data_IF_173010013085
#
_entry.id   IF_173010013085
#
_cell.length_a   1.000
_cell.length_b   1.000
_cell.length_c   1.000
_cell.angle_alpha   90.00
_cell.angle_beta   90.00
_cell.angle_gamma   90.00
#
_symmetry.space_group_name_H-M   'P 1'
#
loop_
_entity.id
_entity.type
_entity.pdbx_description
1 polymer ?
#
# COMPACT_ATOMS: atom_id res chain seq x y z
N UNK A 1 8.03 23.32 29.19
CA UNK A 1 8.79 22.71 30.11
C UNK A 1 8.49 21.40 30.27
N UNK A 2 7.29 20.91 29.79
CA UNK A 2 6.82 19.57 29.81
C UNK A 2 7.62 18.20 28.97
N UNK A 3 8.19 19.18 27.61
CA UNK A 3 9.00 18.48 26.45
C UNK A 3 10.18 17.39 26.91
N UNK A 4 10.68 18.03 27.83
CA UNK A 4 12.19 17.82 28.37
C UNK A 4 11.94 16.84 29.09
N UNK A 5 10.59 15.76 29.92
CA UNK A 5 10.44 15.33 30.92
C UNK A 5 10.41 14.26 29.82
N UNK A 6 9.50 14.07 28.68
CA UNK A 6 9.11 12.90 27.86
C UNK A 6 10.44 11.84 27.30
N UNK A 7 11.48 12.89 27.32
CA UNK A 7 12.90 12.52 26.53
C UNK A 7 13.60 11.43 27.85
N UNK A 8 13.71 12.52 28.66
CA UNK A 8 14.23 11.25 30.07
C UNK A 8 13.47 10.02 30.40
N UNK A 9 12.30 9.99 30.08
CA UNK A 9 11.67 8.40 31.04
C UNK A 9 11.78 7.71 29.68
N UNK A 10 12.23 8.18 28.29
CA UNK A 10 12.12 6.90 26.84
C UNK A 10 13.95 6.92 27.34
N UNK A 11 14.93 7.58 27.42
CA UNK A 11 15.86 7.32 27.51
C UNK A 11 16.49 6.10 28.79
N UNK A 12 15.58 6.18 30.14
CA UNK A 12 15.83 5.28 31.45
C UNK A 12 14.85 4.14 31.33
N UNK A 13 14.51 3.57 30.11
CA UNK A 13 14.60 2.26 29.66
C UNK A 13 14.83 1.83 28.48
N UNK A 14 16.00 2.00 28.41
CA UNK A 14 17.02 1.33 27.56
C UNK A 14 18.64 0.87 28.43
N UNK A 15 18.53 1.33 29.65
CA UNK A 15 19.63 0.73 30.34
C UNK A 15 19.58 -0.45 31.59
N UNK A 16 18.15 -1.26 31.66
CA UNK A 16 17.75 -2.30 32.35
C UNK A 16 17.83 -3.34 31.66
N UNK A 17 19.08 -3.86 31.25
CA UNK A 17 19.15 -5.22 30.58
C UNK A 17 20.88 -5.21 30.50
N UNK A 18 21.30 -5.01 32.55
CA UNK A 18 22.38 -5.84 32.87
C UNK A 18 22.09 -7.37 33.73
N UNK A 19 22.10 -8.33 32.81
CA UNK A 19 22.84 -9.48 33.11
C UNK A 19 22.51 -10.21 34.47
N UNK A 20 20.97 -10.87 34.43
CA UNK A 20 21.16 -12.17 35.15
C UNK A 20 21.77 -13.30 34.87
N UNK A 21 22.95 -13.38 35.21
CA UNK A 21 23.57 -14.65 34.88
C UNK A 21 22.82 -16.24 35.33
N UNK A 22 21.71 -16.45 34.55
CA UNK A 22 21.28 -17.67 35.64
C UNK A 22 22.22 -18.78 34.81
N UNK A 23 23.09 -19.90 35.95
CA UNK A 23 23.48 -20.80 35.79
C UNK A 23 22.99 -22.08 35.13
N UNK A 24 23.09 -22.01 33.97
CA UNK A 24 21.86 -23.34 32.99
C UNK A 24 22.91 -24.32 33.38
N UNK A 25 21.96 -25.44 33.53
CA UNK A 25 23.03 -26.61 33.95
C UNK A 25 23.93 -26.96 32.82
N UNK A 26 24.73 -27.25 33.19
CA UNK A 26 25.63 -27.46 31.98
C UNK A 26 25.03 -28.59 31.19
N UNK A 27 24.40 -28.84 30.07
CA UNK A 27 24.43 -29.81 29.68
C UNK A 27 25.84 -31.22 29.21
N UNK A 28 25.26 -32.43 29.47
CA UNK A 28 26.66 -33.22 28.76
C UNK A 28 26.88 -33.17 27.86
N UNK A 29 28.49 -32.76 27.28
CA UNK A 29 28.85 -32.77 25.94
C UNK A 29 28.71 -33.89 25.34
N UNK A 30 28.22 -33.58 24.52
CA UNK A 30 27.81 -34.92 23.35
C UNK A 30 29.69 -35.74 22.89
N UNK A 31 29.84 -36.70 23.12
CA UNK A 31 31.01 -37.24 22.59
C UNK A 31 31.52 -37.42 21.28
N UNK A 32 31.66 -37.04 20.34
CA UNK A 32 32.88 -36.79 19.15
C UNK A 32 32.60 -37.79 18.69
N UNK A 33 31.52 -38.19 18.12
CA UNK A 33 31.29 -39.54 17.41
C UNK A 33 31.25 -39.04 15.93
N UNK A 34 32.44 -39.22 14.99
CA UNK A 34 32.04 -38.75 13.44
C UNK A 34 30.96 -39.16 13.28
N UNK A 35 29.62 -38.62 13.60
CA UNK A 35 28.23 -38.16 12.82
C UNK A 35 28.81 -37.86 11.46
N UNK A 36 28.73 -39.01 10.47
CA UNK A 36 28.38 -39.01 9.13
C UNK A 36 27.11 -38.56 8.99
N UNK A 37 26.98 -37.53 8.39
CA UNK A 37 26.10 -36.74 8.78
C UNK A 37 25.17 -36.94 7.19
N UNK A 38 24.28 -38.47 6.56
CA UNK A 38 24.17 -38.15 5.12
C UNK A 38 23.58 -37.44 4.56
N UNK A 39 23.59 -37.41 3.55
CA UNK A 39 23.51 -36.00 2.63
C UNK A 39 22.27 -35.80 2.98
N UNK A 40 21.43 -34.33 3.18
CA UNK A 40 20.20 -33.69 2.55
C UNK A 40 19.65 -34.68 1.92
N UNK A 41 18.29 -34.58 1.49
CA UNK A 41 17.42 -34.55 0.12
C UNK A 41 17.59 -33.89 -0.52
N UNK A 42 17.71 -33.86 -1.69
CA UNK A 42 17.55 -32.44 -2.84
C UNK A 42 16.16 -31.98 -2.76
N UNK A 43 15.24 -31.99 -1.97
CA UNK A 43 14.03 -31.59 -1.91
C UNK A 43 13.88 -31.02 -0.39
N UNK A 44 15.06 -30.87 -0.10
CA UNK A 44 15.07 -30.25 1.63
C UNK A 44 14.45 -28.56 1.18
N UNK A 45 13.27 -28.04 2.42
CA UNK A 45 12.88 -27.12 1.87
C UNK A 45 14.25 -25.77 2.48
N UNK A 46 14.90 -25.79 3.09
CA UNK A 46 15.83 -25.20 3.50
C UNK A 46 16.59 -25.62 4.19
N UNK A 47 18.54 -25.39 4.21
CA UNK A 47 19.35 -25.57 4.77
C UNK A 47 18.78 -25.34 6.75
N UNK A 48 18.15 -24.47 6.90
CA UNK A 48 17.61 -24.28 8.00
C UNK A 48 16.98 -25.01 9.05
N UNK A 49 16.31 -26.08 8.02
CA UNK A 49 15.35 -27.11 8.36
C UNK A 49 15.94 -28.04 9.11
N UNK A 50 15.64 -28.26 10.73
CA UNK A 50 16.46 -29.34 11.10
C UNK A 50 16.15 -30.66 10.91
N UNK A 51 17.18 -31.76 10.99
CA UNK A 51 17.04 -33.22 10.57
C UNK A 51 16.46 -34.45 11.81
N UNK A 52 15.97 -35.08 12.07
CA UNK A 52 15.31 -35.63 13.03
C UNK A 52 16.83 -36.14 13.27
N UNK A 53 16.94 -36.79 14.41
CA UNK A 53 17.99 -37.99 14.87
C UNK A 53 17.88 -39.19 14.59
N UNK A 54 16.76 -39.74 14.05
CA UNK A 54 16.20 -41.15 13.20
C UNK A 54 16.39 -40.99 12.07
N UNK A 55 17.45 -42.11 11.74
CA UNK A 55 17.94 -41.91 10.44
C UNK A 55 16.99 -42.03 9.11
N UNK A 56 15.61 -42.69 9.50
CA UNK A 56 14.60 -43.15 8.90
C UNK A 56 13.65 -42.19 8.50
N UNK A 57 13.73 -40.87 9.56
CA UNK A 57 12.36 -39.91 9.56
C UNK A 57 13.21 -38.93 8.13
N UNK A 58 12.26 -38.35 7.60
CA UNK A 58 12.45 -37.63 6.51
C UNK A 58 11.85 -36.15 6.44
N UNK A 59 11.41 -36.01 7.65
CA UNK A 59 10.89 -35.29 7.59
C UNK A 59 11.66 -33.61 8.00
N UNK A 60 11.17 -32.60 7.28
CA UNK A 60 11.86 -31.28 7.60
C UNK A 60 11.20 -30.67 8.77
N UNK A 61 12.33 -30.62 9.79
CA UNK A 61 11.63 -30.05 11.14
C UNK A 61 11.82 -28.15 11.08
N UNK A 62 11.03 -27.54 11.46
CA UNK A 62 10.93 -25.88 11.51
C UNK A 62 12.19 -25.39 11.80
N UNK A 63 12.81 -24.69 11.74
CA UNK A 63 13.72 -23.54 12.56
C UNK A 63 13.46 -23.25 13.55
N UNK A 64 14.27 -23.35 14.16
CA UNK A 64 14.51 -23.21 15.48
C UNK A 64 15.17 -21.88 16.31
N UNK A 65 14.61 -20.92 16.60
CA UNK A 65 15.77 -20.13 16.96
C UNK A 65 16.44 -19.67 17.94
N UNK A 66 16.26 -20.88 19.19
CA UNK A 66 16.64 -21.52 20.43
C UNK A 66 17.50 -22.66 20.22
N UNK A 67 18.95 -22.59 21.12
CA UNK A 67 19.76 -23.92 20.88
C UNK A 67 18.79 -25.01 22.35
N UNK A 68 19.02 -26.16 21.30
CA UNK A 68 18.25 -27.24 22.22
C UNK A 68 17.97 -28.36 21.53
N UNK A 69 16.90 -29.50 22.48
CA UNK A 69 16.52 -30.74 22.09
C UNK A 69 14.85 -30.28 21.86
N UNK A 70 14.55 -30.52 20.66
CA UNK A 70 13.04 -30.65 20.52
C UNK A 70 12.75 -31.89 19.89
N UNK A 71 11.48 -31.99 20.03
CA UNK A 71 10.87 -33.05 19.66
C UNK A 71 10.17 -32.96 18.23
N UNK A 72 10.64 -34.17 17.44
CA UNK A 72 10.28 -34.11 15.80
C UNK A 72 8.99 -34.04 15.85
N UNK A 73 8.80 -32.49 15.04
CA UNK A 73 6.74 -32.78 14.32
C UNK A 73 6.57 -33.98 13.01
N UNK A 74 7.13 -34.94 12.40
CA UNK A 74 7.17 -35.52 11.59
C UNK A 74 6.29 -36.63 12.14
N UNK A 75 5.59 -36.35 11.15
CA UNK A 75 4.13 -37.58 10.54
C UNK A 75 4.35 -38.19 8.90
N UNK A 76 5.20 -38.86 8.87
CA UNK A 76 5.37 -39.79 7.83
C UNK A 76 4.05 -41.12 7.73
N UNK A 77 3.33 -40.88 7.16
CA UNK A 77 2.15 -42.60 7.48
C UNK A 77 1.86 -42.57 8.29
N UNK A 78 0.95 -41.66 9.32
CA UNK A 78 0.48 -41.78 10.35
C UNK A 78 0.89 -42.01 11.83
N UNK A 79 1.93 -42.17 12.22
CA UNK A 79 2.94 -42.86 13.14
C UNK A 79 3.86 -41.17 13.56
N UNK A 80 3.83 -40.89 14.57
CA UNK A 80 4.57 -39.84 15.10
C UNK A 80 6.26 -40.86 15.09
N UNK A 81 7.12 -39.90 14.89
CA UNK A 81 8.55 -40.87 14.84
C UNK A 81 9.35 -40.88 16.04
N UNK A 82 8.27 -39.83 17.01
CA UNK A 82 8.93 -39.71 18.62
C UNK A 82 10.74 -39.50 18.69
N UNK A 83 11.11 -39.55 17.94
CA UNK A 83 12.24 -38.73 17.26
C UNK A 83 12.79 -36.82 18.08
N UNK A 84 14.03 -36.93 18.44
CA UNK A 84 14.20 -35.78 18.75
C UNK A 84 15.38 -35.03 17.96
N UNK A 85 15.38 -33.78 17.63
CA UNK A 85 16.50 -33.22 16.51
C UNK A 85 16.99 -32.00 17.54
N UNK A 86 18.77 -31.85 17.43
CA UNK A 86 19.35 -30.60 18.03
C UNK A 86 19.50 -29.47 17.35
N UNK A 87 19.04 -28.55 18.14
CA UNK A 87 20.08 -27.31 17.30
C UNK A 87 20.93 -26.91 17.85
N UNK A 88 21.82 -26.90 17.40
CA UNK A 88 23.05 -25.79 17.80
C UNK A 88 22.87 -24.75 17.86
N UNK A 89 23.99 -24.04 18.70
CA UNK A 89 23.85 -22.77 19.03
C UNK A 89 23.88 -21.72 17.50
N UNK A 90 25.13 -22.20 16.60
CA UNK A 90 25.42 -21.62 15.24
C UNK A 90 23.97 -22.32 14.32
N UNK A 91 22.95 -23.07 14.29
CA UNK A 91 22.09 -23.44 13.71
C UNK A 91 20.96 -22.01 14.23
N UNK A 92 20.85 -22.24 15.62
CA UNK A 92 19.86 -20.88 16.19
C UNK A 92 19.98 -19.34 15.37
N UNK A 93 21.54 -19.02 15.76
CA UNK A 93 22.02 -17.39 15.34
C UNK A 93 21.53 -17.56 13.82
N UNK A 94 21.86 -18.78 13.47
CA UNK A 94 21.55 -18.61 11.52
C UNK A 94 19.90 -18.21 11.08
N UNK A 95 19.36 -18.67 12.36
CA UNK A 95 18.16 -18.93 12.00
C UNK A 95 17.72 -17.04 12.35
N UNK A 96 18.04 -16.63 13.38
CA UNK A 96 17.70 -15.65 14.04
C UNK A 96 18.15 -14.51 12.99
N UNK A 97 19.59 -14.40 12.26
CA UNK A 97 20.13 -13.94 11.53
C UNK A 97 19.56 -13.79 10.48
N UNK A 98 19.50 -14.78 9.98
CA UNK A 98 18.12 -14.24 8.61
C UNK A 98 16.78 -13.74 8.83
N UNK A 99 16.39 -14.33 9.86
CA UNK A 99 15.10 -13.16 10.59
C UNK A 99 15.39 -12.11 10.53
N UNK A 100 16.16 -11.21 11.17
CA UNK A 100 16.82 -9.81 11.01
C UNK A 100 17.24 -9.21 9.91
N UNK A 101 17.52 -10.20 8.91
CA UNK A 101 17.84 -9.50 7.40
C UNK A 101 16.34 -9.65 6.91
N UNK A 102 15.56 -10.55 7.11
CA UNK A 102 14.14 -10.68 6.51
C UNK A 102 13.78 -9.24 6.86
N UNK A 103 13.45 -8.66 8.18
CA UNK A 103 12.83 -7.75 8.94
C UNK A 103 13.21 -6.54 8.05
N UNK A 104 15.16 -6.42 7.70
CA UNK A 104 15.57 -4.90 7.45
C UNK A 104 15.08 -5.00 6.00
N UNK A 105 14.89 -6.29 5.19
CA UNK A 105 14.65 -5.69 3.85
C UNK A 105 13.16 -5.45 3.34
N UNK A 106 12.09 -5.71 4.46
CA UNK A 106 10.69 -5.43 4.94
C UNK A 106 10.82 -3.84 5.11
N UNK A 107 11.74 -3.08 5.64
CA UNK A 107 11.65 -2.03 6.21
C UNK A 107 12.07 -1.33 5.06
N UNK A 108 13.23 -1.78 4.20
CA UNK A 108 13.94 -1.13 3.24
C UNK A 108 12.88 -0.66 2.17
N UNK A 109 11.90 -1.95 1.62
CA UNK A 109 11.03 -1.97 0.94
C UNK A 109 9.80 -0.59 1.26
N UNK A 110 9.40 -1.07 3.08
CA UNK A 110 8.59 -0.03 3.28
C UNK A 110 8.73 1.20 2.65
N UNK A 111 10.20 1.79 3.09
CA UNK A 111 11.02 3.33 2.97
C UNK A 111 10.66 3.48 1.78
N UNK A 112 11.05 2.61 0.68
CA UNK A 112 10.88 2.62 -0.59
C UNK A 112 9.66 3.44 -1.42
N UNK A 113 8.53 2.28 -0.78
CA UNK A 113 7.43 2.75 -1.39
C UNK A 113 6.89 3.86 -0.70
N UNK A 114 7.41 4.24 1.08
CA UNK A 114 6.68 5.70 1.04
C UNK A 114 7.05 6.78 0.21
N UNK A 115 8.34 7.11 0.16
CA UNK A 115 9.43 8.08 -0.73
C UNK A 115 8.45 7.73 -2.42
N UNK A 116 8.20 7.22 -2.88
CA UNK A 116 7.30 6.84 -4.38
C UNK A 116 6.44 7.44 -4.02
N UNK A 117 5.16 6.89 -3.13
CA UNK A 117 3.69 7.95 -2.78
C UNK A 117 4.08 9.18 -2.41
N UNK A 118 5.27 9.80 -1.68
CA UNK A 118 5.60 11.16 -1.56
C UNK A 118 6.22 11.89 -2.86
N UNK A 119 6.93 11.04 -3.82
CA UNK A 119 6.99 11.65 -5.16
C UNK A 119 5.95 11.83 -6.12
N UNK A 120 4.94 10.95 -5.84
CA UNK A 120 3.47 10.69 -6.46
C UNK A 120 2.86 12.19 -6.07
N UNK A 121 2.48 12.28 -4.60
CA UNK A 121 2.15 13.58 -4.45
C UNK A 121 2.68 14.69 -4.91
N UNK A 122 4.17 15.08 -4.96
CA UNK A 122 4.38 15.78 -5.11
C UNK A 122 3.76 16.21 -6.57
N UNK A 123 4.07 15.08 -7.42
CA UNK A 123 3.65 15.41 -9.05
C UNK A 123 2.37 15.79 -9.17
N UNK A 124 1.45 15.09 -8.69
CA UNK A 124 -0.08 15.67 -8.64
C UNK A 124 -0.24 17.61 -8.41
N UNK A 125 0.55 17.16 -7.31
CA UNK A 125 0.49 18.90 -6.50
C UNK A 125 1.28 20.23 -7.78
N UNK A 126 2.19 19.47 -8.35
CA UNK A 126 2.86 20.08 -9.21
C UNK A 126 1.71 20.00 -10.69
N UNK A 127 1.11 19.29 -11.14
CA UNK A 127 0.19 18.74 -12.30
C UNK A 127 -0.91 20.15 -11.98
N UNK A 128 -1.54 19.92 -10.85
CA UNK A 128 -2.53 21.28 -10.61
C UNK A 128 -2.19 22.51 -10.34
N UNK A 129 -1.00 22.49 -9.85
CA UNK A 129 -0.80 23.95 -10.05
C UNK A 129 -0.26 24.31 -11.86
N UNK A 130 -0.10 23.65 -12.63
CA UNK A 130 0.41 23.92 -13.80
C UNK A 130 -1.40 24.27 -14.55
N UNK A 131 -1.79 23.41 -14.20
CA UNK A 131 -3.17 23.35 -14.80
C UNK A 131 -3.85 24.48 -13.87
N UNK A 132 -4.12 25.24 -13.26
CA UNK A 132 -4.45 26.16 -12.70
C UNK A 132 -3.96 27.53 -13.21
N UNK A 133 -2.69 27.68 -13.56
CA UNK A 133 -2.12 28.35 -14.21
C UNK A 133 -2.64 28.41 -15.93
N UNK A 134 -2.31 27.28 -16.42
CA UNK A 134 -3.94 27.50 -17.71
C UNK A 134 -5.18 28.02 -18.01
N UNK A 135 -5.75 27.21 -16.82
CA UNK A 135 -7.20 28.10 -16.21
C UNK A 135 -7.06 29.12 -16.30
N UNK A 136 -6.19 29.86 -15.54
CA UNK A 136 -6.22 31.50 -15.22
C UNK A 136 -5.70 32.77 -16.61
N UNK A 137 -4.69 31.50 -17.61
CA UNK A 137 -4.28 32.06 -18.81
C UNK A 137 -5.91 32.52 -19.79
N UNK A 138 -6.30 31.51 -19.64
CA UNK A 138 -7.46 31.19 -20.37
C UNK A 138 -8.53 31.92 -20.22
N UNK A 139 -8.71 32.12 -18.83
CA UNK A 139 -9.41 33.16 -18.25
C UNK A 139 -9.59 34.42 -19.03
N UNK A 140 -8.03 34.97 -18.37
CA UNK A 140 -7.57 36.42 -18.82
C UNK A 140 -7.90 36.31 -20.42
N UNK A 141 -7.45 35.71 -21.38
CA UNK A 141 -7.53 35.74 -22.28
C UNK A 141 -9.43 36.03 -23.26
N UNK A 142 -10.57 35.16 -22.30
CA UNK A 142 -11.55 35.49 -22.85
C UNK A 142 -11.51 36.79 -22.17
N UNK A 143 -11.26 37.34 -20.54
CA UNK A 143 -11.54 38.48 -20.17
C UNK A 143 -11.13 39.68 -21.50
N UNK A 144 -10.09 39.21 -22.23
CA UNK A 144 -9.34 40.54 -22.94
C UNK A 144 -10.18 40.34 -24.61
N UNK A 145 -10.73 39.16 -24.93
CA UNK A 145 -11.66 38.69 -26.21
C UNK A 145 -12.93 39.51 -25.90
N UNK A 146 -13.72 39.38 -24.42
CA UNK A 146 -14.56 40.17 -24.04
C UNK A 146 -15.26 41.62 -24.04
N UNK A 147 -13.77 42.32 -23.73
CA UNK A 147 -13.58 43.40 -23.44
C UNK A 147 -13.20 44.25 -25.20
N UNK A 148 -12.78 43.33 -26.13
CA UNK A 148 -12.56 44.09 -27.22
C UNK A 148 -13.97 43.80 -27.75
N UNK A 149 -14.30 42.61 -27.61
CA UNK A 149 -15.76 42.67 -28.47
C UNK A 149 -16.89 43.64 -27.84
N UNK A 150 -16.78 44.16 -26.37
CA UNK A 150 -17.52 45.47 -25.88
C UNK A 150 -16.79 46.52 -26.69
N UNK A 151 -15.57 46.81 -27.26
CA UNK A 151 -15.50 47.51 -27.66
C UNK A 151 -15.52 47.61 -28.91
N UNK A 152 -15.88 46.82 -29.33
CA UNK A 152 -16.25 46.75 -31.46
C UNK A 152 -17.62 47.03 -31.36
N UNK A 153 -18.36 46.45 -30.53
CA UNK A 153 -19.95 46.42 -30.34
C UNK A 153 -20.45 47.54 -29.56
N UNK A 154 -19.63 48.37 -29.07
CA UNK A 154 -19.71 49.86 -28.38
C UNK A 154 -20.62 50.78 -29.59
N UNK A 155 -21.77 51.00 -29.11
CA UNK A 155 -22.55 51.74 -30.40
C UNK A 155 -22.36 52.97 -30.71
N UNK A 156 -22.15 53.19 -31.91
CA UNK A 156 -21.77 55.00 -31.85
C UNK A 156 -23.07 55.73 -31.76
N UNK A 157 -24.21 55.27 -30.36
CA UNK A 157 -24.99 55.83 -29.99
C UNK A 157 -24.60 58.00 -29.54
N UNK A 158 -22.95 57.71 -29.33
CA UNK A 158 -22.81 59.37 -29.23
C UNK A 158 -22.67 60.49 -30.17
N UNK A 159 -23.48 59.61 -31.25
CA UNK A 159 -23.82 60.69 -32.66
C UNK A 159 -25.57 60.37 -32.53
N UNK A 160 -26.00 59.79 -32.00
CA UNK A 160 -27.52 59.48 -32.28
C UNK A 160 -28.94 60.12 -30.64
N UNK A 161 -27.99 60.89 -30.07
CA UNK A 161 -28.36 60.94 -28.61
C UNK A 161 -29.46 62.70 -28.35
N UNK A 162 -29.12 63.20 -29.59
CA UNK A 162 -30.01 64.98 -29.25
C UNK A 162 -31.12 65.02 -29.56
N UNK A 163 -32.01 63.79 -30.28
CA UNK A 163 -33.15 63.78 -30.31
C UNK A 163 -34.82 63.45 -30.21
N UNK A 164 -34.05 62.40 -28.95
CA UNK A 164 -35.31 61.26 -28.72
C UNK A 164 -35.59 61.20 -27.05
N UNK A 165 -35.01 61.92 -26.23
CA UNK A 165 -35.10 62.28 -24.93
C UNK A 165 -36.68 62.61 -24.74
N UNK A 166 -37.60 62.56 -25.07
CA UNK A 166 -39.37 62.73 -24.76
C UNK A 166 -40.37 61.77 -24.72
N UNK A 167 -39.75 60.09 -25.07
CA UNK A 167 -40.64 59.66 -25.54
C UNK A 167 -40.47 58.02 -24.62
N UNK A 168 -39.81 57.58 -23.67
CA UNK A 168 -39.33 56.49 -22.86
C UNK A 168 -39.93 56.87 -21.20
N UNK A 169 -40.88 57.36 -21.05
CA UNK A 169 -41.60 57.50 -19.71
C UNK A 169 -42.46 56.54 -19.23
N UNK A 170 -42.63 55.50 -20.70
CA UNK A 170 -44.31 55.56 -20.64
C UNK A 170 -44.37 53.61 -20.78
N UNK A 171 -43.33 52.64 -20.71
CA UNK A 171 -43.02 51.06 -20.79
C UNK A 171 -42.13 50.48 -19.77
N UNK A 172 -42.36 50.97 -18.69
CA UNK A 172 -41.48 50.26 -17.77
C UNK A 172 -42.66 49.88 -16.32
N UNK A 173 -43.57 48.97 -16.80
CA UNK A 173 -44.43 48.93 -16.18
C UNK A 173 -44.90 46.87 -15.85
N UNK A 174 -44.47 46.17 -17.13
CA UNK A 174 -45.25 45.21 -16.89
C UNK A 174 -44.27 43.77 -17.20
N UNK A 175 -43.13 43.82 -16.80
CA UNK A 175 -42.15 42.65 -17.05
C UNK A 175 -41.63 42.18 -15.65
N UNK A 176 -42.53 42.02 -14.84
CA UNK A 176 -42.23 40.84 -13.77
C UNK A 176 -43.16 39.62 -13.20
N UNK A 177 -43.31 39.24 -14.09
CA UNK A 177 -43.62 37.63 -13.91
C UNK A 177 -42.46 36.52 -13.82
N UNK A 178 -42.02 36.27 -12.49
CA UNK A 178 -40.99 35.48 -12.27
C UNK A 178 -41.93 34.27 -12.73
N UNK A 179 -41.08 33.57 -12.82
CA UNK A 179 -40.82 32.01 -13.72
C UNK A 179 -40.32 31.06 -12.89
N UNK A 180 -40.85 31.20 -11.55
CA UNK A 180 -39.70 30.19 -10.71
C UNK A 180 -39.34 29.11 -11.42
N UNK A 181 -38.23 28.12 -11.63
CA UNK A 181 -37.94 27.24 -12.17
C UNK A 181 -38.89 26.12 -11.19
N UNK A 182 -39.30 24.91 -12.14
CA UNK A 182 -40.63 24.52 -11.96
C UNK A 182 -39.49 22.94 -11.07
N UNK A 183 -39.73 22.84 -10.17
CA UNK A 183 -38.47 21.76 -9.36
C UNK A 183 -38.28 20.32 -10.36
N UNK A 184 -39.27 19.84 -10.76
CA UNK A 184 -39.30 18.52 -11.31
C UNK A 184 -37.73 18.25 -12.88
N UNK A 185 -38.10 19.78 -12.92
CA UNK A 185 -37.03 20.06 -14.05
C UNK A 185 -35.36 19.42 -13.96
N UNK A 186 -35.05 20.10 -12.69
CA UNK A 186 -33.75 19.64 -12.40
C UNK A 186 -33.18 18.60 -11.55
N UNK A 187 -34.07 17.56 -11.44
CA UNK A 187 -33.73 15.88 -10.74
C UNK A 187 -33.69 15.50 -12.19
N UNK A 188 -34.49 15.51 -12.95
CA UNK A 188 -34.24 14.91 -14.51
C UNK A 188 -32.92 15.44 -15.26
N UNK A 189 -32.28 16.41 -15.02
CA UNK A 189 -30.82 16.80 -15.83
C UNK A 189 -30.03 16.04 -14.71
N UNK A 190 -29.90 16.33 -13.66
CA UNK A 190 -29.20 15.41 -12.49
C UNK A 190 -29.18 13.73 -12.68
N UNK A 191 -30.30 13.38 -13.13
CA UNK A 191 -30.41 11.77 -13.33
C UNK A 191 -29.31 11.64 -14.51
N UNK A 192 -29.80 12.27 -16.15
CA UNK A 192 -29.35 13.00 -16.89
C UNK A 192 -27.36 12.57 -16.80
N UNK A 193 -27.10 13.75 -16.23
CA UNK A 193 -25.50 14.05 -15.67
C UNK A 193 -24.48 12.48 -15.11
N UNK A 194 -25.65 11.66 -13.69
CA UNK A 194 -25.19 10.86 -13.81
C UNK A 194 -25.02 9.34 -14.53
N UNK A 195 -26.06 9.72 -15.41
CA UNK A 195 -26.21 8.29 -16.04
C UNK A 195 -24.91 8.04 -17.23
N UNK A 196 -24.47 9.80 -17.83
CA UNK A 196 -23.62 9.42 -18.95
C UNK A 196 -22.34 9.22 -18.24
N UNK A 197 -22.12 9.71 -17.17
CA UNK A 197 -20.87 9.44 -16.39
C UNK A 197 -21.06 8.05 -15.92
N UNK A 198 -21.44 7.01 -15.68
CA UNK A 198 -21.38 6.03 -15.91
C UNK A 198 -21.35 4.85 -16.73
N UNK A 199 -21.72 5.93 -18.22
CA UNK A 199 -20.81 4.99 -19.66
C UNK A 199 -19.62 5.55 -20.14
N UNK A 200 -18.89 6.28 -19.39
CA UNK A 200 -17.72 6.81 -19.85
C UNK A 200 -16.87 5.97 -19.40
N UNK A 201 -16.95 5.83 -17.91
CA UNK A 201 -16.07 4.44 -16.84
C UNK A 201 -16.11 3.39 -17.68
N UNK A 202 -17.02 2.90 -18.59
CA UNK A 202 -17.13 1.44 -19.64
C UNK A 202 -16.34 1.65 -20.60
N UNK A 203 -16.09 2.92 -21.23
CA UNK A 203 -15.19 3.10 -22.40
C UNK A 203 -13.96 3.43 -22.28
N UNK A 204 -13.25 3.40 -21.44
CA UNK A 204 -11.77 3.43 -21.09
C UNK A 204 -10.95 2.25 -20.56
N UNK A 205 -11.76 1.29 -21.10
CA UNK A 205 -11.36 -0.23 -21.39
C UNK A 205 -10.84 -0.23 -23.11
N UNK A 206 -9.81 0.66 -23.32
CA UNK A 206 -9.74 0.89 -24.91
C UNK A 206 -8.20 0.28 -24.57
N UNK A 207 -8.02 -1.14 -24.78
CA UNK A 207 -7.39 -2.14 -25.83
C UNK A 207 -6.12 -1.46 -25.83
N UNK A 208 -4.92 -2.03 -25.00
CA UNK A 208 -3.58 -2.01 -25.10
C UNK A 208 -2.92 -2.11 -26.46
N UNK A 209 -3.15 -1.30 -27.19
CA UNK A 209 -2.37 -1.33 -28.77
C UNK A 209 -0.79 -1.69 -27.83
N UNK A 210 -1.06 -3.06 -27.62
CA UNK A 210 0.76 -3.11 -28.90
C UNK A 210 1.63 -2.27 -29.05
N UNK A 211 2.69 -1.90 -27.95
CA UNK A 211 3.91 -1.12 -28.27
C UNK A 211 4.50 -1.80 -29.22
N UNK A 212 4.20 -1.54 -30.25
CA UNK A 212 6.00 -2.35 -31.22
C UNK A 212 7.05 -1.48 -30.57
N UNK A 213 7.99 -2.79 -30.50
CA UNK A 213 9.14 -2.45 -29.90
C UNK A 213 9.87 -2.17 -31.11
N UNK A 214 10.82 -1.17 -31.06
CA UNK A 214 11.51 -0.64 -32.39
C UNK A 214 12.81 -2.13 -32.63
N UNK A 215 12.38 -2.56 -34.07
CA UNK A 215 12.41 -3.49 -34.84
C UNK A 215 14.13 -3.45 -34.07
N UNK A 216 14.86 -4.19 -33.78
CA UNK A 216 16.44 -4.41 -33.26
C UNK A 216 16.81 -4.51 -34.13
N UNK A 217 18.13 -3.41 -34.57
CA UNK A 217 19.26 -3.35 -35.12
C UNK A 217 20.44 -4.44 -35.24
N UNK A 218 20.18 -5.03 -36.47
CA UNK A 218 21.01 -6.36 -36.76
C UNK A 218 22.47 -5.96 -36.37
N UNK A 219 22.83 -6.70 -34.82
CA UNK A 219 24.03 -6.96 -34.28
C UNK A 219 25.35 -7.77 -35.13
N UNK A 220 26.00 -6.54 -35.63
CA UNK A 220 27.18 -8.00 -36.50
C UNK A 220 27.56 -9.18 -35.68
N UNK A 221 27.42 -10.48 -36.95
CA UNK A 221 28.13 -11.60 -35.83
C UNK A 221 29.43 -11.52 -35.07
N UNK A 222 29.54 -12.01 -34.01
CA UNK A 222 29.76 -12.16 -32.52
C UNK A 222 30.55 -14.03 -33.16
N UNK A 223 31.60 -14.33 -33.67
CA UNK A 223 32.73 -15.82 -33.50
C UNK A 223 32.26 -16.08 -31.99
N UNK A 224 31.40 -16.45 -31.44
CA UNK A 224 31.74 -17.67 -30.88
C UNK A 224 31.59 -18.68 -30.93
N UNK A 225 32.62 -19.47 -31.13
CA UNK A 225 33.13 -21.32 -30.41
C UNK A 225 33.02 -21.08 -28.87
N UNK A 226 31.48 -21.84 -28.45
CA UNK A 226 31.76 -23.24 -27.95
C UNK A 226 30.64 -23.62 -27.79
N UNK A 227 30.01 -24.95 -27.84
CA UNK A 227 28.71 -25.83 -27.04
C UNK A 227 28.82 -25.57 -25.47
N UNK A 228 27.22 -25.72 -25.87
CA UNK A 228 26.78 -26.26 -24.18
C UNK A 228 25.63 -26.92 -24.83
N UNK A 229 24.73 -27.85 -24.84
CA UNK A 229 23.55 -28.19 -25.11
C UNK A 229 22.92 -27.82 -23.88
N UNK A 230 21.89 -26.83 -23.69
CA UNK A 230 20.80 -26.43 -22.84
C UNK A 230 19.65 -26.88 -23.76
N UNK A 231 19.61 -28.29 -23.07
CA UNK A 231 17.68 -28.72 -23.05
C UNK A 231 16.84 -27.44 -22.36
N UNK A 232 16.51 -26.36 -23.09
CA UNK A 232 14.99 -25.32 -22.26
C UNK A 232 13.86 -26.27 -22.09
N UNK A 233 13.45 -26.93 -21.22
CA UNK A 233 12.37 -27.75 -21.23
C UNK A 233 11.32 -26.07 -21.09
N UNK A 234 10.48 -25.86 -21.72
CA UNK A 234 9.20 -24.94 -21.58
C UNK A 234 8.98 -24.92 -19.92
N UNK A 235 8.44 -23.58 -19.81
CA UNK A 235 8.09 -23.33 -18.58
C UNK A 235 6.26 -23.78 -18.82
N UNK A 236 5.86 -24.21 -17.99
CA UNK A 236 4.33 -24.89 -18.26
C UNK A 236 3.71 -23.72 -17.14
N UNK A 237 2.83 -22.87 -17.93
CA UNK A 237 2.00 -22.29 -17.29
C UNK A 237 1.24 -22.99 -16.66
N UNK A 238 1.59 -22.59 -15.30
CA UNK A 238 0.23 -22.98 -14.27
C UNK A 238 -0.95 -21.80 -14.53
N UNK A 239 -2.15 -22.16 -14.73
CA UNK A 239 -2.85 -21.21 -14.82
C UNK A 239 -3.42 -20.38 -13.36
N UNK A 240 -3.37 -19.28 -13.74
CA UNK A 240 -4.02 -18.40 -12.56
C UNK A 240 -4.97 -19.27 -11.46
N UNK A 241 -4.60 -18.70 -10.31
CA UNK A 241 -5.42 -19.09 -9.22
C UNK A 241 -6.74 -18.45 -9.98
N UNK A 242 -8.21 -18.83 -10.08
CA UNK A 242 -9.48 -18.65 -9.97
C UNK A 242 -10.01 -17.55 -9.07
N UNK A 243 -10.07 -16.15 -9.38
CA UNK A 243 -10.40 -15.11 -8.34
C UNK A 243 -11.63 -16.05 -7.30
N UNK A 244 -11.44 -15.85 -5.95
CA UNK A 244 -12.73 -16.08 -5.24
C UNK A 244 -14.26 -15.40 -5.85
N UNK A 245 -14.98 -16.42 -6.19
CA UNK A 245 -16.22 -15.97 -6.18
C UNK A 245 -16.49 -14.56 -4.44
N UNK A 246 -17.23 -13.70 -5.08
CA UNK A 246 -17.55 -12.16 -3.67
C UNK A 246 -18.52 -13.17 -3.36
N UNK A 247 -18.02 -13.35 -1.84
CA UNK A 247 -18.52 -13.92 -0.64
C UNK A 247 -20.25 -12.97 -0.13
N UNK A 248 -21.13 -13.15 -0.06
CA UNK A 248 -22.44 -12.59 0.30
C UNK A 248 -21.14 -12.04 1.63
N UNK A 249 -21.87 -10.65 1.38
CA UNK A 249 -21.55 -9.63 2.65
C UNK A 249 -22.53 -10.40 3.73
N UNK A 250 -21.16 -10.28 4.49
CA UNK A 250 -21.86 -10.88 6.39
C UNK A 250 -22.30 -9.14 6.61
N UNK A 251 -23.74 -9.58 7.37
CA UNK A 251 -24.05 -8.33 8.12
C UNK A 251 -22.93 -7.54 9.13
N UNK A 252 -22.90 -6.47 8.72
CA UNK A 252 -22.24 -5.54 9.45
C UNK A 252 -22.10 -5.77 10.86
N UNK A 253 -21.22 -6.21 12.15
CA UNK A 253 -21.51 -6.46 13.29
C UNK A 253 -21.97 -4.59 13.72
N UNK A 254 -22.28 -4.01 14.88
CA UNK A 254 -22.46 -3.10 15.36
C UNK A 254 -21.16 -2.55 15.64
N UNK A 255 -20.37 -1.46 15.74
CA UNK A 255 -19.20 -1.00 16.47
C UNK A 255 -18.98 -1.48 17.86
N UNK A 256 -18.33 -1.82 18.25
CA UNK A 256 -17.84 -1.91 19.69
C UNK A 256 -18.25 -0.84 20.25
N UNK A 257 -19.14 -1.02 21.71
CA UNK A 257 -19.56 0.03 22.57
C UNK A 257 -18.15 0.50 23.37
N UNK A 258 -17.77 1.76 22.78
CA UNK A 258 -16.52 2.54 23.43
C UNK A 258 -16.49 2.02 24.74
N UNK A 259 -15.31 2.38 25.77
CA UNK A 259 -15.19 2.05 26.53
C UNK A 259 -15.82 2.80 27.54
N UNK A 260 -16.74 2.18 28.59
CA UNK A 260 -17.90 2.99 29.25
C UNK A 260 -16.81 4.04 30.52
N UNK A 261 -16.71 5.28 30.19
CA UNK A 261 -16.45 5.60 31.23
C UNK A 261 -16.60 5.96 32.20
N UNK A 262 -16.41 5.12 33.18
CA UNK A 262 -16.47 4.82 34.65
C UNK A 262 -16.02 6.67 35.30
N UNK A 263 -16.52 7.33 35.29
CA UNK A 263 -16.06 9.20 36.03
C UNK A 263 -16.27 8.31 37.29
N UNK A 264 -14.95 7.96 38.35
CA UNK A 264 -14.95 7.90 39.19
C UNK A 264 -15.07 9.32 39.79
N UNK A 265 -16.01 9.40 40.47
CA UNK A 265 -16.27 11.20 41.45
C UNK A 265 -15.28 10.77 42.58
N UNK A 266 -14.12 11.48 42.27
CA UNK A 266 -13.12 12.11 43.66
C UNK A 266 -13.86 12.42 45.15
N UNK A 267 -13.98 12.02 46.14
CA UNK A 267 -14.50 12.98 47.22
C UNK A 267 -13.73 14.22 46.84
N UNK A 268 -14.72 14.79 47.58
CA UNK A 268 -14.25 16.48 47.89
C UNK A 268 -13.77 16.65 49.33
N UNK A 269 -12.61 17.12 49.28
CA UNK A 269 -11.50 17.34 50.58
C UNK A 269 -12.65 18.09 51.82
N UNK A 270 -12.86 17.66 52.71
CA UNK A 270 -13.46 18.86 54.05
C UNK A 270 -12.31 19.67 54.62
N UNK A 271 -12.73 20.32 54.12
CA UNK A 271 -12.18 21.79 55.06
C UNK A 271 -12.42 21.68 56.45
N UNK A 272 -11.58 21.37 57.02
CA UNK A 272 -11.59 22.01 58.72
C UNK A 272 -10.17 22.92 58.94
N UNK A 273 -10.67 24.10 59.38
CA UNK A 273 -10.68 25.18 60.07
C UNK A 273 -9.08 25.77 59.27
#
# INVERSE_FOLDING_TARGET
MALNQLIALVASMMFFNKKSKAKFPKLPKPSKSKQTSLPLPANWPSLLHNKCNNPQCRFPNPPQAVEGQYGCLGISGGFYCEGVYYVSAKSAEAVVRKHKEEIRREEEDRRILALAAEAERQNILKYEREEAGRRQAAEELARRYEAEHRMRDAPRWIHRGHEHASSSRYHEQHHHHQQSPHPYLSQSLERRVNQNKRQDDHHFIRDPRVFEYPREVPRPPVTVTHQVNAYHAAPQFHHAPQAPHPSQAMPQMPPPRGPREHRHAYPKPSRSW
#
